data_IF_964146047719
#
_entry.id   IF_964146047719
#
_cell.length_a   1.000
_cell.length_b   1.000
_cell.length_c   1.000
_cell.angle_alpha   90.00
_cell.angle_beta   90.00
_cell.angle_gamma   90.00
#
_symmetry.space_group_name_H-M   'P 1'
#
loop_
_entity.id
_entity.type
_entity.pdbx_description
1 polymer ?
#
# COMPACT_ATOMS: atom_id res chain seq x y z
N UNK A 1 -14.50 -9.29 -29.89
CA UNK A 1 -14.89 -8.26 -29.17
C UNK A 1 -14.86 -6.83 -29.21
N UNK A 2 -15.16 -5.71 -29.65
CA UNK A 2 -14.80 -4.22 -29.45
C UNK A 2 -14.54 -4.12 -28.39
N UNK A 3 -13.37 -4.05 -27.91
CA UNK A 3 -12.63 -3.16 -26.39
C UNK A 3 -13.68 -3.61 -25.76
N UNK A 4 -14.63 -4.38 -25.15
CA UNK A 4 -15.59 -4.46 -24.13
C UNK A 4 -14.38 -4.39 -23.09
N UNK A 5 -14.60 -3.09 -21.97
CA UNK A 5 -13.55 -2.99 -21.24
C UNK A 5 -13.90 -3.64 -20.13
N UNK A 6 -15.57 -3.26 -19.65
CA UNK A 6 -16.08 -4.14 -17.86
C UNK A 6 -15.93 -5.37 -18.07
N UNK A 7 -15.80 -6.24 -19.53
CA UNK A 7 -15.35 -7.65 -19.27
C UNK A 7 -13.60 -7.96 -18.97
N UNK A 8 -12.58 -6.93 -19.37
CA UNK A 8 -11.62 -6.50 -19.58
C UNK A 8 -11.56 -6.03 -17.60
N UNK A 9 -12.08 -5.31 -17.46
CA UNK A 9 -11.74 -5.30 -16.21
C UNK A 9 -12.03 -6.43 -14.99
N UNK A 10 -13.04 -6.84 -15.19
CA UNK A 10 -13.46 -8.73 -14.69
C UNK A 10 -12.28 -9.60 -14.38
N UNK A 11 -11.80 -9.43 -15.86
CA UNK A 11 -10.87 -10.59 -15.94
C UNK A 11 -8.88 -9.51 -14.88
N UNK A 12 -9.05 -8.11 -14.82
CA UNK A 12 -8.26 -7.71 -14.43
C UNK A 12 -8.32 -8.24 -12.87
N UNK A 13 -9.36 -7.96 -12.58
CA UNK A 13 -9.60 -8.18 -11.10
C UNK A 13 -9.44 -9.47 -10.48
N UNK A 14 -9.88 -10.68 -11.29
CA UNK A 14 -9.47 -11.98 -10.73
C UNK A 14 -7.84 -12.46 -10.75
N UNK A 15 -7.11 -11.44 -11.86
CA UNK A 15 -5.61 -12.08 -11.86
C UNK A 15 -5.01 -11.27 -10.67
N UNK A 16 -5.57 -10.23 -10.44
CA UNK A 16 -5.27 -9.43 -9.24
C UNK A 16 -5.40 -10.63 -7.69
N UNK A 17 -6.78 -10.99 -7.75
CA UNK A 17 -7.22 -11.69 -6.68
C UNK A 17 -6.16 -13.07 -6.96
N UNK A 18 -5.79 -13.80 -7.51
CA UNK A 18 -5.13 -14.95 -7.62
C UNK A 18 -3.77 -14.71 -7.62
N UNK A 19 -3.34 -13.38 -7.57
CA UNK A 19 -2.05 -12.95 -7.21
C UNK A 19 -1.56 -12.97 -6.05
N UNK A 20 -2.65 -12.32 -5.38
CA UNK A 20 -3.04 -12.16 -3.77
C UNK A 20 -2.84 -13.62 -2.96
N UNK A 21 -3.43 -14.56 -3.56
CA UNK A 21 -3.98 -15.73 -3.13
C UNK A 21 -2.28 -16.55 -3.48
N UNK A 22 -1.70 -16.16 -4.20
CA UNK A 22 -0.11 -16.58 -4.86
C UNK A 22 1.01 -16.10 -3.40
N UNK A 23 0.63 -15.33 -3.05
CA UNK A 23 1.00 -14.52 -2.00
C UNK A 23 1.00 -14.98 -0.72
N UNK A 24 -0.49 -15.21 -0.41
CA UNK A 24 -0.78 -15.59 1.06
C UNK A 24 -0.32 -16.83 0.97
N UNK A 25 -0.21 -17.88 0.01
CA UNK A 25 0.10 -19.34 0.03
C UNK A 25 1.91 -19.50 -0.09
N UNK A 26 2.48 -18.10 -0.09
CA UNK A 26 4.02 -18.20 -0.31
C UNK A 26 4.69 -18.82 -1.31
N UNK A 27 3.58 -18.40 -2.42
CA UNK A 27 4.27 -19.10 -4.13
C UNK A 27 4.72 -18.04 -4.94
N UNK A 28 6.09 -17.27 -4.54
CA UNK A 28 6.77 -16.14 -4.99
C UNK A 28 6.46 -16.49 -6.65
N UNK A 29 7.38 -17.03 -7.19
CA UNK A 29 7.09 -17.26 -8.91
C UNK A 29 6.20 -17.14 -9.25
N UNK A 30 4.58 -17.95 -9.15
CA UNK A 30 3.56 -17.41 -9.41
C UNK A 30 2.94 -16.22 -8.72
N UNK A 31 2.78 -15.32 -7.84
CA UNK A 31 2.96 -14.30 -7.46
C UNK A 31 3.68 -13.32 -8.25
N UNK A 32 4.45 -13.49 -8.74
CA UNK A 32 5.73 -12.66 -9.72
C UNK A 32 5.12 -12.99 -11.04
N UNK A 33 5.07 -13.85 -12.06
CA UNK A 33 3.69 -14.04 -13.01
C UNK A 33 2.63 -13.44 -13.10
N UNK A 34 1.67 -13.47 -12.17
CA UNK A 34 0.34 -12.68 -11.96
C UNK A 34 0.88 -11.29 -12.05
N UNK A 35 1.63 -10.72 -11.31
CA UNK A 35 1.74 -9.56 -11.33
C UNK A 35 2.27 -8.92 -12.70
N UNK A 36 3.14 -9.61 -13.25
CA UNK A 36 3.86 -8.92 -14.32
C UNK A 36 2.49 -9.58 -15.79
N UNK A 37 1.37 -10.43 -15.72
CA UNK A 37 -0.07 -10.08 -16.36
C UNK A 37 -0.34 -9.21 -15.93
N UNK A 38 -0.52 -8.79 -14.46
CA UNK A 38 -1.18 -7.41 -14.04
C UNK A 38 -1.00 -6.29 -14.47
N UNK A 39 0.11 -6.18 -14.34
CA UNK A 39 0.97 -4.76 -14.93
C UNK A 39 0.76 -4.84 -16.94
N UNK A 40 1.05 -5.69 -17.39
CA UNK A 40 0.63 -5.51 -18.86
C UNK A 40 -1.08 -5.25 -19.37
N UNK A 41 -1.62 -5.56 -18.52
CA UNK A 41 -3.20 -5.43 -18.60
C UNK A 41 -3.40 -3.74 -18.44
N UNK A 42 -2.79 -3.06 -17.53
CA UNK A 42 -3.49 -1.93 -16.53
C UNK A 42 -2.29 -1.33 -17.64
N UNK A 43 -1.06 -1.59 -18.52
CA UNK A 43 -0.29 -0.95 -19.53
C UNK A 43 -0.85 -0.55 -20.46
N UNK A 44 -2.19 -1.88 -21.05
CA UNK A 44 -3.02 -1.57 -22.09
C UNK A 44 -3.90 -0.63 -22.05
N UNK A 45 -4.75 -0.48 -20.79
CA UNK A 45 -5.89 -0.41 -20.25
C UNK A 45 -5.55 1.45 -20.14
N UNK A 46 -4.12 1.66 -20.06
CA UNK A 46 -3.33 2.91 -19.70
C UNK A 46 -3.76 3.41 -18.19
N UNK A 47 -4.37 2.60 -17.18
CA UNK A 47 -4.19 2.99 -15.80
C UNK A 47 -2.91 2.16 -15.33
N UNK A 48 -1.63 1.97 -15.55
CA UNK A 48 -0.40 1.34 -15.02
C UNK A 48 -0.50 2.48 -13.75
N UNK A 49 -0.57 2.34 -12.58
CA UNK A 49 -0.40 3.02 -11.55
C UNK A 49 1.39 3.71 -11.40
N UNK A 50 1.82 3.01 -12.16
CA UNK A 50 3.47 2.95 -12.06
C UNK A 50 4.36 3.65 -13.08
N UNK A 51 3.22 4.06 -13.51
CA UNK A 51 3.68 4.70 -15.08
C UNK A 51 4.32 6.00 -14.98
N UNK A 52 5.12 6.38 -15.70
CA UNK A 52 5.53 7.89 -15.46
C UNK A 52 4.79 9.20 -15.23
N UNK A 53 3.63 8.86 -16.20
CA UNK A 53 2.94 10.36 -16.19
C UNK A 53 1.63 10.00 -15.07
N UNK A 54 1.40 9.03 -14.08
CA UNK A 54 0.82 9.29 -12.95
C UNK A 54 1.53 9.55 -12.10
N UNK A 55 2.97 9.68 -12.17
CA UNK A 55 4.15 10.22 -11.23
C UNK A 55 3.73 11.49 -11.29
N UNK A 56 2.98 12.42 -10.86
CA UNK A 56 2.83 13.53 -10.52
C UNK A 56 3.88 14.41 -10.06
N UNK A 57 4.07 15.57 -10.20
CA UNK A 57 5.42 16.64 -9.26
C UNK A 57 5.06 16.47 -7.60
N UNK A 58 4.79 15.44 -7.10
CA UNK A 58 4.29 15.09 -5.80
C UNK A 58 4.50 14.34 -4.85
N UNK A 59 5.81 13.89 -5.30
CA UNK A 59 7.00 13.61 -3.90
C UNK A 59 7.61 14.51 -3.57
N UNK A 60 7.23 15.83 -3.31
CA UNK A 60 7.47 17.02 -2.72
C UNK A 60 8.67 16.45 -1.61
N UNK A 61 9.95 17.03 -1.78
CA UNK A 61 10.68 17.00 -0.74
C UNK A 61 9.83 17.00 1.12
N UNK A 62 9.04 17.64 1.19
CA UNK A 62 8.32 17.50 2.24
C UNK A 62 7.40 16.19 2.51
N UNK A 63 6.73 15.19 1.77
CA UNK A 63 6.12 14.12 1.36
C UNK A 63 7.57 12.82 2.06
N UNK A 64 8.24 13.38 1.53
CA UNK A 64 9.73 12.27 1.86
C UNK A 64 10.09 12.48 3.05
N UNK A 65 10.01 13.84 3.60
CA UNK A 65 10.09 14.61 5.01
C UNK A 65 9.12 13.76 6.10
N UNK A 66 8.11 13.90 5.77
CA UNK A 66 6.59 13.25 6.27
C UNK A 66 7.07 11.94 6.63
N UNK A 67 7.50 10.79 5.71
CA UNK A 67 7.87 9.60 5.36
C UNK A 67 8.59 9.24 6.49
N UNK A 68 9.78 10.04 6.47
CA UNK A 68 10.73 9.67 7.17
C UNK A 68 10.55 10.00 8.86
N UNK A 69 9.47 11.01 9.29
CA UNK A 69 8.74 11.47 10.32
C UNK A 69 8.21 10.04 11.13
N UNK A 70 7.34 10.12 10.16
CA UNK A 70 5.58 8.77 10.48
C UNK A 70 6.55 7.49 10.95
N UNK A 71 7.45 7.10 10.33
CA UNK A 71 8.09 5.85 10.33
C UNK A 71 9.04 5.87 12.05
N UNK A 72 9.35 6.79 12.22
CA UNK A 72 10.25 7.40 13.57
C UNK A 72 9.04 6.87 14.62
N UNK A 73 8.13 7.63 14.46
CA UNK A 73 6.91 7.47 15.51
C UNK A 73 5.81 6.12 15.31
N UNK A 74 6.02 5.41 14.25
CA UNK A 74 5.55 4.06 13.83
C UNK A 74 6.45 2.91 14.47
N UNK A 75 7.66 3.17 14.55
CA UNK A 75 8.65 2.40 15.55
C UNK A 75 8.65 2.18 16.75
N UNK A 76 8.81 3.80 17.32
CA UNK A 76 8.57 4.34 18.66
C UNK A 76 7.37 3.63 19.38
N UNK A 77 6.13 3.31 18.55
CA UNK A 77 4.92 2.72 19.00
C UNK A 77 4.78 1.03 18.80
N UNK A 78 5.81 0.94 17.75
CA UNK A 78 5.66 -0.73 17.89
C UNK A 78 7.06 -1.36 19.07
N UNK A 79 8.22 -0.48 19.40
CA UNK A 79 8.93 -0.69 20.81
C UNK A 79 7.95 -0.68 22.06
N UNK A 80 7.31 0.92 22.28
CA UNK A 80 6.16 0.59 23.25
C UNK A 80 4.68 -0.51 23.17
N UNK A 81 4.70 -1.07 22.44
CA UNK A 81 3.63 -2.40 22.18
C UNK A 81 4.61 -3.62 22.66
N UNK A 82 5.71 -3.77 22.29
CA UNK A 82 6.33 -5.12 22.45
C UNK A 82 7.19 -5.09 24.22
N UNK A 83 6.83 -4.11 24.58
CA UNK A 83 7.52 -3.19 25.83
C UNK A 83 5.93 -3.32 26.79
N UNK A 84 4.81 -3.51 26.21
CA UNK A 84 3.62 -3.68 26.93
C UNK A 84 3.14 -1.97 27.88
N UNK A 85 4.37 -1.51 27.13
CA UNK A 85 3.88 0.13 27.23
C UNK A 85 2.85 0.82 26.45
N UNK A 86 1.48 0.28 26.75
CA UNK A 86 0.11 0.60 26.43
C UNK A 86 -0.38 1.98 25.60
N UNK A 87 0.48 2.61 27.20
CA UNK A 87 -0.02 4.26 27.43
C UNK A 87 0.71 5.11 26.32
N UNK A 88 2.19 4.47 25.92
CA UNK A 88 2.94 5.60 24.88
C UNK A 88 2.80 4.92 23.54
N UNK A 89 2.09 3.83 23.09
CA UNK A 89 1.59 3.10 22.19
C UNK A 89 0.17 3.96 21.40
N UNK A 90 -0.85 4.46 22.31
CA UNK A 90 -1.63 4.93 22.19
C UNK A 90 -1.48 6.58 22.05
N UNK A 91 -1.04 6.71 22.87
CA UNK A 91 -0.41 8.52 22.56
C UNK A 91 0.23 8.48 21.09
N UNK A 92 1.18 8.08 20.78
CA UNK A 92 1.63 8.09 19.95
C UNK A 92 0.85 8.14 18.40
N UNK A 93 -0.73 6.54 18.62
CA UNK A 93 -1.37 6.76 17.39
C UNK A 93 -2.31 7.75 17.71
N UNK A 94 -2.62 8.55 18.72
CA UNK A 94 -3.78 9.62 18.62
C UNK A 94 -2.70 11.11 18.48
N UNK A 95 -1.56 11.17 18.32
CA UNK A 95 -0.59 12.34 17.85
C UNK A 95 -0.61 11.95 16.19
N UNK A 96 -0.68 10.91 15.74
CA UNK A 96 -0.68 10.77 14.16
C UNK A 96 -1.82 11.08 13.78
N UNK A 97 -2.68 10.39 14.69
CA UNK A 97 -4.70 11.07 14.20
C UNK A 97 -4.81 12.25 14.40
N UNK A 98 -4.18 13.10 15.36
CA UNK A 98 -4.53 14.46 15.29
C UNK A 98 -4.07 15.54 14.13
N UNK A 99 -3.15 14.94 13.85
CA UNK A 99 -2.15 15.62 12.19
C UNK A 99 -2.35 14.78 11.06
N UNK A 100 -4.14 13.98 10.72
CA UNK A 100 -4.36 13.64 9.82
C UNK A 100 -3.28 12.13 9.20
N UNK A 101 -3.12 11.63 10.15
CA UNK A 101 -2.57 10.39 9.79
C UNK A 101 -2.91 9.56 10.00
N UNK A 102 -3.38 8.08 9.58
CA UNK A 102 -3.91 6.89 10.04
C UNK A 102 -3.22 5.85 9.98
N UNK A 103 -2.71 5.05 11.22
CA UNK A 103 -2.06 3.98 11.06
C UNK A 103 -2.61 2.82 10.37
N UNK A 104 -2.41 1.62 9.61
CA UNK A 104 -3.46 0.79 9.19
C UNK A 104 -2.34 -0.61 9.88
N UNK A 105 -2.75 -1.26 10.89
CA UNK A 105 -1.79 -2.79 10.92
C UNK A 105 -2.27 -3.80 10.24
N UNK A 106 -1.39 -4.79 9.08
CA UNK A 106 -1.53 -5.83 8.61
C UNK A 106 -0.16 -6.88 8.30
N UNK A 107 -0.77 -7.71 8.87
CA UNK A 107 0.21 -9.37 8.73
C UNK A 107 1.33 -8.85 9.00
N UNK A 108 1.94 -7.87 10.21
CA UNK A 108 3.09 -7.40 11.52
C UNK A 108 3.54 -6.27 10.48
N UNK A 109 2.97 -5.61 9.67
CA UNK A 109 3.47 -4.10 8.98
C UNK A 109 2.65 -2.90 9.49
N UNK A 110 2.88 -2.27 9.65
CA UNK A 110 1.70 -0.92 9.80
C UNK A 110 2.21 0.26 8.91
N UNK A 111 0.73 0.02 7.94
CA UNK A 111 0.87 0.95 6.92
C UNK A 111 0.48 2.66 7.08
N UNK A 112 0.65 3.76 6.95
CA UNK A 112 0.16 4.89 7.25
C UNK A 112 -0.40 5.64 6.03
N UNK A 113 -1.47 6.50 6.35
CA UNK A 113 -2.37 7.01 5.02
C UNK A 113 -2.18 8.71 5.96
N UNK A 114 -2.68 9.75 4.37
CA UNK A 114 -3.52 10.87 4.87
C UNK A 114 -4.54 10.70 4.72
N UNK A 115 -5.35 11.65 5.63
CA UNK A 115 -6.83 11.38 5.91
C UNK A 115 -7.36 12.80 5.01
N UNK A 116 -8.01 12.50 4.09
CA UNK A 116 -8.39 13.42 2.57
C UNK A 116 -9.18 14.72 3.51
#
# INVERSE_FOLDING_TARGET
>A
DDLNIPAALAVLHESVREGNVSLDEQLPHQAARNYAEVLAMVDVLNINPTAKFWQGSGSTAAMSALDGLVRSLIEERNVARDSKDFKTSDRIRDQLKAVGVTLEDSAGSTHWNLDA
#
